data_IF_316435598218
#
_entry.id   IF_316435598218
#
_cell.length_a   1.000
_cell.length_b   1.000
_cell.length_c   1.000
_cell.angle_alpha   90.00
_cell.angle_beta   90.00
_cell.angle_gamma   90.00
#
_symmetry.space_group_name_H-M   'P 1'
#
loop_
_entity.id
_entity.type
_entity.pdbx_description
1 polymer ?
#
# COMPACT_ATOMS: atom_id res chain seq x y z
N UNK A 1 -9.90 16.01 11.88
CA UNK A 1 -10.23 14.29 11.38
C UNK A 1 -9.56 13.56 10.51
N UNK A 2 -9.17 14.81 9.38
CA UNK A 2 -8.44 14.55 7.73
C UNK A 2 -6.97 14.26 8.17
N UNK A 3 -6.48 15.17 9.49
CA UNK A 3 -5.11 14.73 9.56
C UNK A 3 -4.97 13.40 9.86
N UNK A 4 -5.70 12.95 10.83
CA UNK A 4 -5.57 11.07 11.38
C UNK A 4 -5.51 10.39 10.28
N UNK A 5 -6.39 10.69 9.12
CA UNK A 5 -5.95 9.81 7.91
C UNK A 5 -4.74 9.76 7.35
N UNK A 6 -4.40 11.11 7.32
CA UNK A 6 -3.41 11.57 6.44
C UNK A 6 -1.93 10.56 7.04
N UNK A 7 -2.14 10.78 8.77
CA UNK A 7 -0.66 10.42 9.77
C UNK A 7 -1.19 8.94 9.25
N UNK A 8 -2.33 7.94 9.52
CA UNK A 8 -2.22 6.71 8.89
C UNK A 8 -1.71 6.34 7.59
N UNK A 9 -1.91 7.08 6.62
CA UNK A 9 -1.47 6.43 5.63
C UNK A 9 -0.39 6.44 5.22
N UNK A 10 0.56 7.63 6.16
CA UNK A 10 2.14 7.77 6.05
C UNK A 10 2.95 6.65 7.24
N UNK A 11 2.13 6.59 7.65
CA UNK A 11 2.36 5.46 9.09
C UNK A 11 2.41 4.32 8.25
N UNK A 12 1.04 3.76 7.63
CA UNK A 12 1.32 2.60 6.38
C UNK A 12 2.26 2.22 5.51
N UNK A 13 2.48 3.47 5.10
CA UNK A 13 3.83 3.62 3.65
C UNK A 13 4.70 3.85 4.46
N UNK A 14 5.60 4.36 5.39
CA UNK A 14 6.84 4.72 6.16
C UNK A 14 7.21 3.05 7.07
N UNK A 15 6.06 2.32 7.66
CA UNK A 15 6.37 1.32 7.90
C UNK A 15 6.39 0.14 6.91
N UNK A 16 5.85 -0.15 6.08
CA UNK A 16 6.22 -0.12 4.62
C UNK A 16 7.46 -0.63 4.24
N UNK A 17 7.97 0.37 4.54
CA UNK A 17 9.18 0.90 3.61
C UNK A 17 10.18 0.65 4.83
N UNK A 18 10.38 0.81 6.00
CA UNK A 18 11.14 0.72 7.22
C UNK A 18 10.99 -1.02 6.71
N UNK A 19 10.31 -1.95 7.44
CA UNK A 19 10.23 -3.42 6.90
C UNK A 19 10.61 -3.72 5.42
N UNK A 20 10.67 -3.26 4.35
CA UNK A 20 11.06 -3.72 3.23
C UNK A 20 12.73 -3.48 3.57
N UNK A 21 13.16 -2.63 3.73
CA UNK A 21 14.48 -2.56 4.24
C UNK A 21 15.11 -2.77 5.04
N UNK A 22 14.37 -3.58 5.86
CA UNK A 22 15.03 -4.04 7.54
C UNK A 22 15.17 -5.81 6.19
N UNK A 23 14.25 -5.98 5.73
CA UNK A 23 13.73 -7.29 5.63
C UNK A 23 15.11 -7.56 4.21
N UNK A 24 15.80 -6.92 3.68
CA UNK A 24 16.87 -6.79 3.00
C UNK A 24 17.80 -8.10 3.06
N UNK A 25 18.33 -8.68 1.71
CA UNK A 25 19.08 -9.94 1.79
C UNK A 25 17.68 -11.45 1.78
N UNK A 26 16.58 -11.20 2.10
CA UNK A 26 15.47 -12.43 2.33
C UNK A 26 14.20 -11.88 1.00
N UNK A 27 14.52 -12.04 -0.68
CA UNK A 27 13.65 -11.44 -1.43
C UNK A 27 12.23 -11.82 -0.90
N UNK A 28 11.87 -12.79 -0.45
CA UNK A 28 10.39 -13.63 -0.08
C UNK A 28 9.68 -12.64 1.15
N UNK A 29 10.84 -12.37 2.07
CA UNK A 29 10.03 -11.49 2.98
C UNK A 29 9.83 -9.92 2.46
N UNK A 30 10.96 -9.58 1.53
CA UNK A 30 10.41 -8.12 1.10
C UNK A 30 9.15 -7.99 0.30
N UNK A 31 9.45 -8.89 -0.57
CA UNK A 31 7.87 -9.10 -1.40
C UNK A 31 6.94 -8.98 -0.49
N UNK A 32 6.44 -9.77 0.23
CA UNK A 32 5.22 -10.16 1.07
C UNK A 32 5.33 -9.06 1.87
N UNK A 33 5.99 -8.29 2.26
CA UNK A 33 6.23 -6.75 2.82
C UNK A 33 5.32 -5.82 2.42
N UNK A 34 5.86 -5.73 0.64
CA UNK A 34 5.19 -5.27 0.04
C UNK A 34 3.94 -5.71 -0.75
N UNK A 35 3.66 -6.51 -0.69
CA UNK A 35 2.15 -6.74 -0.82
C UNK A 35 0.86 -6.61 0.31
N UNK A 36 1.88 -6.77 1.20
CA UNK A 36 0.92 -6.72 2.60
C UNK A 36 0.56 -5.24 3.09
N UNK A 37 1.96 -3.95 2.27
CA UNK A 37 2.09 -2.57 2.42
C UNK A 37 0.49 -2.17 1.19
N UNK A 38 1.05 -2.78 0.16
CA UNK A 38 -0.30 -2.92 -1.03
C UNK A 38 -1.82 -2.93 -0.65
N UNK A 39 -1.47 -4.02 0.02
CA UNK A 39 -2.92 -4.74 0.22
C UNK A 39 -3.68 -3.61 1.76
N UNK A 40 -2.55 -3.55 2.43
CA UNK A 40 -3.24 -2.19 3.44
C UNK A 40 -3.25 -1.10 2.92
N UNK A 41 -2.89 -0.38 2.09
CA UNK A 41 -2.94 1.30 1.69
C UNK A 41 -4.42 1.11 0.91
N UNK A 42 -4.59 -0.14 -0.41
CA UNK A 42 -6.13 -0.07 -1.09
C UNK A 42 -7.50 0.06 0.40
N UNK A 43 -7.02 -0.82 1.77
CA UNK A 43 -7.85 -0.95 2.56
C UNK A 43 -8.19 0.38 3.04
N UNK A 44 -7.00 0.98 3.79
CA UNK A 44 -7.60 2.70 4.19
C UNK A 44 -7.71 3.05 3.05
N UNK A 45 -7.50 2.96 1.88
CA UNK A 45 -8.08 4.31 0.74
C UNK A 45 -9.34 4.06 0.47
N UNK A 46 -9.60 2.56 0.58
CA UNK A 46 -11.62 2.42 0.73
C UNK A 46 -11.95 2.57 2.18
N UNK A 47 -11.31 2.97 2.90
CA UNK A 47 -12.09 3.31 4.18
C UNK A 47 -12.21 4.85 4.78
N UNK A 48 -10.91 5.29 3.66
CA UNK A 48 -11.23 6.83 4.00
C UNK A 48 -11.90 7.46 3.16
N UNK A 49 -12.38 6.98 1.98
CA UNK A 49 -13.51 7.74 1.26
C UNK A 49 -14.66 7.23 1.49
N UNK A 50 -14.87 5.88 1.72
CA UNK A 50 -16.51 5.27 2.46
C UNK A 50 -16.49 6.06 3.76
N UNK A 51 -15.95 6.97 4.71
CA UNK A 51 -15.81 7.67 5.84
C UNK A 51 -16.46 8.79 4.95
N UNK A 52 -15.94 9.42 3.99
CA UNK A 52 -16.29 10.81 3.57
C UNK A 52 -17.40 10.34 2.60
N UNK A 53 -18.36 9.29 2.82
CA UNK A 53 -19.20 9.23 1.36
C UNK A 53 -18.88 9.74 0.18
N UNK A 54 -17.50 9.35 -0.42
CA UNK A 54 -17.23 9.61 -1.96
C UNK A 54 -16.63 8.50 -2.65
N UNK A 55 -16.83 7.62 -2.09
CA UNK A 55 -16.38 6.06 -2.55
C UNK A 55 -17.69 5.79 -4.07
N UNK A 56 -16.71 5.60 -4.98
CA UNK A 56 -17.57 5.18 -6.37
C UNK A 56 -16.49 4.08 -6.63
N UNK A 57 -17.00 3.61 -7.53
CA UNK A 57 -16.54 2.75 -8.81
C UNK A 57 -15.17 2.67 -8.90
N UNK A 58 -14.92 3.84 -9.57
CA UNK A 58 -13.72 4.97 -10.23
C UNK A 58 -12.53 4.53 -8.95
N UNK A 59 -12.75 5.07 -7.83
CA UNK A 59 -11.92 5.08 -6.81
C UNK A 59 -10.94 4.06 -6.39
N UNK A 60 -12.53 2.87 -6.08
CA UNK A 60 -12.12 1.55 -6.07
C UNK A 60 -11.00 1.01 -7.08
N UNK A 61 -11.22 1.06 -7.95
CA UNK A 61 -10.46 1.01 -9.43
C UNK A 61 -9.02 1.64 -9.57
N UNK A 62 -9.05 3.26 -8.70
CA UNK A 62 -7.45 3.74 -8.97
C UNK A 62 -6.81 3.36 -8.05
N UNK A 63 -7.21 2.55 -6.76
CA UNK A 63 -6.37 1.98 -5.45
C UNK A 63 -5.71 0.88 -5.85
N UNK A 64 -6.93 -0.33 -6.45
CA UNK A 64 -6.47 -1.60 -6.79
C UNK A 64 -5.61 -1.63 -7.52
N UNK A 65 -5.78 -0.38 -9.12
CA UNK A 65 -4.68 -0.19 -10.20
C UNK A 65 -3.38 -0.19 -9.50
N UNK A 66 -3.60 0.95 -8.69
CA UNK A 66 -1.96 1.34 -8.01
C UNK A 66 -1.37 0.57 -7.43
N UNK A 67 -2.26 -0.57 -6.68
CA UNK A 67 -1.58 -1.65 -5.58
C UNK A 67 -0.90 -2.47 -6.55
N UNK A 68 -1.69 -3.29 -7.58
CA UNK A 68 -1.60 -4.08 -8.79
C UNK A 68 -0.45 -3.49 -9.68
N UNK A 69 0.13 -2.42 -9.92
CA UNK A 69 1.05 -1.84 -10.37
C UNK A 69 2.41 -2.01 -9.65
N UNK A 70 1.89 -1.41 -8.03
CA UNK A 70 2.92 -1.55 -7.02
C UNK A 70 3.64 -2.86 -7.30
N UNK A 71 2.90 -4.02 -7.02
CA UNK A 71 3.65 -5.63 -6.94
C UNK A 71 4.27 -5.68 -8.00
N UNK A 72 3.33 -5.51 -8.94
CA UNK A 72 4.38 -5.89 -10.43
C UNK A 72 6.07 -4.94 -10.47
N UNK A 73 6.35 -3.90 -9.90
CA UNK A 73 7.21 -3.20 -9.75
C UNK A 73 7.85 -3.84 -8.94
N UNK A 74 7.47 -4.14 -7.72
CA UNK A 74 8.23 -5.04 -6.12
C UNK A 74 8.94 -6.37 -7.35
N UNK A 75 7.99 -7.30 -7.56
CA UNK A 75 8.47 -8.53 -8.14
C UNK A 75 9.83 -8.48 -9.15
N UNK A 76 9.78 -6.97 -10.00
CA UNK A 76 11.12 -6.96 -10.80
C UNK A 76 11.94 -6.65 -10.09
N UNK A 77 11.92 -5.31 -9.51
CA UNK A 77 12.86 -4.89 -8.40
C UNK A 77 14.00 -5.96 -7.64
N UNK A 78 12.73 -7.04 -7.13
CA UNK A 78 13.32 -8.00 -6.17
C UNK A 78 14.05 -8.60 -6.78
N UNK A 79 13.67 -8.98 -8.39
CA UNK A 79 14.26 -10.21 -8.90
C UNK A 79 15.88 -9.62 -10.15
N UNK A 80 15.84 -8.08 -10.11
CA UNK A 80 16.91 -7.03 -10.59
C UNK A 80 18.08 -7.03 -9.91
#
# INVERSE_FOLDING_TARGET
MQLVHFITLFLILGFGIATFFYARGNATAQFATGVVTAVAYVCWGLLHHAAKKDLHANVVVEYVLIAAISIIVLFIVIRS
#
